data_IF_695759369837
#
_entry.id   IF_695759369837
#
_cell.length_a   1.000
_cell.length_b   1.000
_cell.length_c   1.000
_cell.angle_alpha   90.00
_cell.angle_beta   90.00
_cell.angle_gamma   90.00
#
_symmetry.space_group_name_H-M   'P 1'
#
loop_
_entity.id
_entity.type
_entity.pdbx_description
1 polymer ?
#
# COMPACT_ATOMS: atom_id res chain seq x y z
N UNK A 1 -3.43 40.93 13.09
CA UNK A 1 -4.14 40.34 11.70
C UNK A 1 -3.90 39.03 11.30
N UNK A 2 -2.49 39.27 10.96
CA UNK A 2 -1.63 38.19 10.06
C UNK A 2 -0.87 37.03 11.09
N UNK A 3 -0.86 37.44 12.62
CA UNK A 3 -0.56 36.43 13.29
C UNK A 3 -1.67 35.49 13.65
N UNK A 4 -2.99 36.21 13.73
CA UNK A 4 -4.08 35.01 13.59
C UNK A 4 -4.34 33.81 12.61
N UNK A 5 -4.18 34.45 11.28
CA UNK A 5 -4.27 33.62 10.13
C UNK A 5 -3.18 33.01 10.73
N UNK A 6 -2.09 32.39 10.78
CA UNK A 6 -1.11 31.60 11.54
C UNK A 6 -1.20 30.83 12.38
N UNK A 7 -2.41 30.80 13.63
CA UNK A 7 -2.49 30.36 14.77
C UNK A 7 -3.32 29.26 14.77
N UNK A 8 -4.44 28.90 12.89
CA UNK A 8 -5.35 28.12 12.91
C UNK A 8 -4.45 26.82 12.70
N UNK A 9 -4.71 25.89 13.63
CA UNK A 9 -4.05 24.35 13.85
C UNK A 9 -4.86 23.64 12.75
N UNK A 10 -5.31 24.24 11.51
CA UNK A 10 -5.61 23.50 10.56
C UNK A 10 -4.63 22.69 9.50
N UNK A 11 -4.63 21.76 9.18
CA UNK A 11 -3.37 20.75 8.47
C UNK A 11 -4.14 20.68 7.02
N UNK A 12 -5.18 20.61 7.46
CA UNK A 12 -6.13 19.75 5.96
C UNK A 12 -6.46 18.17 6.59
N UNK A 13 -7.34 17.47 5.64
CA UNK A 13 -7.79 16.32 5.94
C UNK A 13 -7.38 15.04 4.55
N UNK A 14 -6.51 15.21 3.86
CA UNK A 14 -6.43 14.28 2.65
C UNK A 14 -4.85 15.25 2.65
N UNK A 15 -3.81 14.79 1.45
CA UNK A 15 -2.74 15.08 0.79
C UNK A 15 -3.30 16.46 -0.38
N UNK A 16 -4.11 16.45 -1.20
CA UNK A 16 -4.31 17.92 -1.78
C UNK A 16 -4.76 18.67 -1.17
N UNK A 17 -5.46 18.78 0.17
CA UNK A 17 -5.75 19.83 1.06
C UNK A 17 -4.73 20.33 1.64
N UNK A 18 -3.60 19.45 2.30
CA UNK A 18 -2.55 20.28 2.99
C UNK A 18 -1.42 20.26 2.01
N UNK A 19 -1.63 20.03 0.42
CA UNK A 19 -0.50 20.60 -0.75
C UNK A 19 -0.86 22.01 -0.59
N UNK A 20 -1.82 22.05 -0.89
CA UNK A 20 -3.11 23.65 -1.25
C UNK A 20 -3.07 24.63 0.16
N UNK A 21 -2.31 24.01 1.55
CA UNK A 21 -2.27 25.28 2.76
C UNK A 21 -0.71 25.01 2.49
N UNK A 22 0.51 24.00 1.73
CA UNK A 22 1.44 24.50 1.81
C UNK A 22 1.81 25.53 1.22
N UNK A 23 1.24 25.22 -0.31
CA UNK A 23 1.40 26.38 -1.25
C UNK A 23 0.84 27.96 -1.06
N UNK A 24 -0.01 27.68 0.15
CA UNK A 24 -0.77 29.35 0.45
C UNK A 24 0.38 29.44 1.25
N UNK A 25 0.93 28.78 2.17
CA UNK A 25 2.00 29.29 3.33
C UNK A 25 2.79 29.81 2.50
N UNK A 26 3.63 29.24 1.66
CA UNK A 26 4.50 29.08 0.54
C UNK A 26 4.85 30.52 0.62
N UNK A 27 3.20 31.23 -0.59
CA UNK A 27 3.38 32.31 -1.01
C UNK A 27 3.08 33.88 0.26
N UNK A 28 2.57 33.47 1.56
CA UNK A 28 2.71 33.95 2.34
C UNK A 28 4.21 34.43 3.02
N UNK A 29 4.86 33.61 3.01
CA UNK A 29 6.53 33.64 3.67
C UNK A 29 6.79 34.41 2.16
N UNK A 30 6.97 34.34 1.24
CA UNK A 30 7.38 35.31 0.37
C UNK A 30 6.86 36.75 0.22
N UNK A 31 5.81 36.84 0.68
CA UNK A 31 5.54 37.60 0.93
C UNK A 31 6.19 39.12 2.18
N UNK A 32 6.22 37.82 3.07
CA UNK A 32 7.05 38.04 4.68
C UNK A 32 8.56 38.42 4.22
N UNK A 33 8.87 37.72 3.06
CA UNK A 33 10.48 37.88 2.89
C UNK A 33 10.24 39.51 2.07
N UNK A 34 9.48 39.67 1.17
CA UNK A 34 9.28 41.10 0.82
C UNK A 34 9.22 42.05 1.59
N UNK A 35 8.77 42.09 2.42
CA UNK A 35 8.03 43.24 3.56
C UNK A 35 9.46 43.38 4.45
N UNK A 36 10.24 42.51 5.01
CA UNK A 36 11.54 42.53 5.56
C UNK A 36 12.74 43.69 4.75
N UNK A 37 12.76 43.07 3.24
CA UNK A 37 13.47 44.17 2.75
C UNK A 37 12.77 45.70 2.27
N UNK A 38 11.64 45.81 2.53
CA UNK A 38 11.22 47.11 2.38
C UNK A 38 10.70 47.70 3.24
N UNK A 39 9.45 47.31 4.17
CA UNK A 39 9.04 47.55 5.37
C UNK A 39 9.92 47.37 6.74
N UNK A 40 10.40 46.44 6.70
CA UNK A 40 11.51 46.36 8.24
C UNK A 40 12.66 47.11 7.89
N UNK A 41 12.98 46.97 7.01
CA UNK A 41 14.44 47.92 6.21
C UNK A 41 14.17 49.56 6.47
N UNK A 42 13.13 50.02 5.97
CA UNK A 42 12.71 50.79 5.88
C UNK A 42 12.69 51.73 7.43
N UNK A 43 11.90 51.25 8.29
CA UNK A 43 11.35 51.86 9.43
C UNK A 43 13.12 51.72 10.53
N UNK A 44 13.57 50.84 10.22
CA UNK A 44 14.85 50.37 10.80
C UNK A 44 15.69 51.52 10.29
N UNK A 45 16.04 52.36 9.34
CA UNK A 45 16.87 53.06 8.83
C UNK A 45 16.03 54.68 9.25
N UNK A 46 14.45 54.66 9.11
CA UNK A 46 14.16 55.86 9.75
C UNK A 46 14.42 56.07 11.21
N UNK A 47 14.61 54.81 11.93
CA UNK A 47 14.76 55.17 13.61
C UNK A 47 16.24 55.26 13.56
N UNK A 48 17.16 55.04 12.65
CA UNK A 48 18.53 55.32 12.75
C UNK A 48 19.01 56.72 12.57
N UNK A 49 18.18 57.37 11.09
CA UNK A 49 17.98 58.49 10.79
C UNK A 49 17.80 59.86 12.52
N UNK A 50 16.15 58.90 12.57
CA UNK A 50 15.48 60.48 13.68
C UNK A 50 16.63 59.71 15.03
N UNK A 51 17.44 59.05 15.15
CA UNK A 51 18.15 59.09 16.46
C UNK A 51 19.77 59.32 16.26
N UNK A 52 19.95 59.53 14.92
CA UNK A 52 21.06 60.59 14.46
C UNK A 52 21.31 62.02 14.20
N UNK A 53 20.58 62.37 13.54
CA UNK A 53 20.31 63.82 12.93
C UNK A 53 19.66 64.95 14.08
N UNK A 54 18.89 64.11 15.02
CA UNK A 54 18.56 65.22 16.10
C UNK A 54 19.23 65.51 16.92
N UNK A 55 20.72 65.39 16.88
CA UNK A 55 21.43 65.83 18.54
C UNK A 55 21.30 67.24 18.96
N UNK A 56 20.25 67.81 18.75
CA UNK A 56 20.38 69.32 19.24
C UNK A 56 18.42 69.52 19.54
N UNK A 57 18.04 68.94 18.91
CA UNK A 57 16.48 69.83 19.72
C UNK A 57 15.37 68.52 20.12
N UNK A 58 16.06 67.37 19.92
CA UNK A 58 14.89 65.99 20.61
C UNK A 58 15.68 65.44 21.71
N UNK A 59 14.24 65.75 23.06
CA UNK A 59 14.38 64.93 23.98
C UNK A 59 14.95 64.00 24.53
N UNK A 60 15.80 63.62 25.50
CA UNK A 60 16.67 62.12 25.47
C UNK A 60 15.25 61.31 26.03
N UNK A 61 13.85 61.89 26.33
CA UNK A 61 12.53 61.08 26.37
C UNK A 61 12.04 60.27 24.94
N UNK A 62 12.13 61.49 24.12
CA UNK A 62 12.14 60.95 22.70
C UNK A 62 12.45 59.79 21.60
N UNK A 63 13.71 59.99 22.11
CA UNK A 63 14.53 58.77 21.38
C UNK A 63 14.38 57.38 22.05
N UNK A 64 14.23 57.61 23.62
CA UNK A 64 13.64 56.37 23.81
C UNK A 64 12.35 55.61 23.77
N UNK A 65 11.29 56.83 23.36
CA UNK A 65 9.99 56.62 23.19
C UNK A 65 10.13 55.71 21.43
N UNK A 66 11.08 56.49 21.11
CA UNK A 66 11.26 55.81 19.36
C UNK A 66 11.88 54.58 18.91
N UNK A 67 12.72 54.23 20.39
CA UNK A 67 13.78 52.90 20.78
C UNK A 67 12.58 51.86 20.68
N UNK A 68 12.08 52.07 21.95
CA UNK A 68 11.35 51.41 22.09
C UNK A 68 10.16 50.72 21.28
N UNK A 69 9.50 51.72 20.24
CA UNK A 69 8.50 51.83 19.39
C UNK A 69 9.32 50.57 18.79
N UNK A 70 10.24 50.62 17.83
CA UNK A 70 10.99 50.10 17.06
C UNK A 70 11.57 48.36 17.63
N UNK A 71 11.47 48.51 19.18
CA UNK A 71 11.78 47.17 19.59
C UNK A 71 10.86 46.47 19.76
N UNK A 72 9.43 47.00 19.90
CA UNK A 72 8.07 46.48 19.23
C UNK A 72 7.82 45.42 18.33
N UNK A 73 8.67 46.62 17.00
CA UNK A 73 7.75 46.18 16.15
C UNK A 73 8.67 44.96 15.79
N UNK A 74 10.37 45.08 15.94
CA UNK A 74 10.88 43.98 15.66
C UNK A 74 10.69 42.50 16.30
N UNK A 75 10.40 42.74 17.63
CA UNK A 75 9.62 41.87 18.94
C UNK A 75 8.45 40.99 18.22
N UNK A 76 7.77 41.64 17.59
CA UNK A 76 6.71 41.44 16.52
C UNK A 76 7.00 40.37 15.43
N UNK A 77 7.64 41.03 15.03
CA UNK A 77 8.68 40.68 13.39
C UNK A 77 8.99 38.87 13.57
N UNK A 78 9.88 39.28 14.69
CA UNK A 78 10.80 38.19 14.84
C UNK A 78 9.62 36.82 15.19
N UNK A 79 8.62 37.22 16.05
CA UNK A 79 7.89 36.59 16.67
C UNK A 79 6.63 35.42 15.22
N UNK A 80 6.61 36.67 14.23
CA UNK A 80 5.93 36.10 13.32
C UNK A 80 6.30 35.28 12.38
N UNK A 81 7.67 35.58 12.07
CA UNK A 81 8.94 34.89 11.08
C UNK A 81 8.88 32.94 12.02
N UNK A 82 9.08 33.11 13.40
CA UNK A 82 9.03 31.83 14.15
C UNK A 82 8.08 31.08 13.87
N UNK A 83 6.81 32.00 13.98
CA UNK A 83 5.46 31.26 14.33
C UNK A 83 5.29 30.74 12.75
N UNK A 84 5.24 31.54 11.69
CA UNK A 84 5.49 31.29 10.15
C UNK A 84 6.21 29.65 10.06
N UNK A 85 7.57 29.77 10.37
CA UNK A 85 8.68 28.35 10.16
C UNK A 85 7.71 27.08 11.38
N UNK A 86 7.82 27.38 12.34
CA UNK A 86 6.52 26.06 12.91
C UNK A 86 5.24 25.68 12.40
N UNK A 87 4.70 26.74 11.66
CA UNK A 87 3.32 25.85 10.84
C UNK A 87 3.51 25.13 9.70
N UNK A 88 5.07 25.78 8.73
CA UNK A 88 5.77 25.51 7.71
C UNK A 88 6.34 23.68 8.21
N UNK A 89 6.53 23.70 9.27
CA UNK A 89 7.08 22.30 9.30
C UNK A 89 5.96 22.06 9.73
N UNK A 90 4.80 21.77 10.60
CA UNK A 90 3.71 21.23 11.04
C UNK A 90 3.15 20.85 9.67
N UNK A 91 2.95 21.31 8.83
CA UNK A 91 2.31 21.41 7.55
C UNK A 91 3.25 20.00 6.32
N UNK A 92 4.27 20.58 6.69
CA UNK A 92 5.26 19.66 6.04
C UNK A 92 5.09 18.08 6.57
N UNK A 93 5.00 17.98 7.64
CA UNK A 93 4.98 16.52 8.59
C UNK A 93 3.30 15.93 8.53
N UNK A 94 2.47 16.91 8.26
CA UNK A 94 1.10 16.47 8.29
C UNK A 94 0.85 15.68 6.19
N UNK A 95 1.58 16.56 5.72
CA UNK A 95 1.63 15.84 3.95
C UNK A 95 2.99 14.80 4.36
N UNK A 96 3.72 14.62 4.47
CA UNK A 96 4.60 13.14 5.09
C UNK A 96 3.87 12.29 5.10
N UNK A 97 3.17 12.87 6.18
CA UNK A 97 1.89 11.57 6.92
C UNK A 97 1.51 11.01 6.12
N UNK A 98 -0.06 12.26 4.90
CA UNK A 98 -0.70 12.02 4.41
C UNK A 98 -0.05 11.01 2.70
N UNK A 99 1.25 11.48 2.36
CA UNK A 99 2.03 10.96 1.80
C UNK A 99 2.42 9.29 1.55
N UNK A 100 2.29 9.00 2.93
CA UNK A 100 2.90 7.83 3.91
C UNK A 100 1.42 6.69 3.61
N UNK A 101 0.39 7.58 3.91
CA UNK A 101 -0.93 7.12 3.76
C UNK A 101 -1.56 6.68 2.59
N UNK A 102 -0.90 7.37 1.56
CA UNK A 102 -1.32 7.04 0.47
C UNK A 102 -0.74 5.74 -0.65
N UNK A 103 0.75 5.93 0.29
CA UNK A 103 1.55 5.14 -0.58
C UNK A 103 1.45 3.22 0.04
N UNK A 104 0.42 3.56 1.14
CA UNK A 104 0.25 1.89 1.93
C UNK A 104 -1.29 1.56 1.22
N UNK A 105 -2.18 2.74 0.68
CA UNK A 105 -3.04 2.74 0.35
C UNK A 105 -2.67 2.10 -1.09
N UNK A 106 -2.00 2.54 -2.48
CA UNK A 106 -1.58 1.97 -3.61
C UNK A 106 -1.20 0.84 -3.43
N UNK A 107 0.14 0.43 -2.12
CA UNK A 107 0.45 -0.90 -2.41
C UNK A 107 -0.40 -1.90 -2.07
N UNK A 108 -1.42 -1.81 -1.20
CA UNK A 108 -2.59 -2.79 -0.89
C UNK A 108 -3.18 -2.82 -1.56
N UNK A 109 -3.52 -1.80 -2.71
CA UNK A 109 -4.47 -2.24 -4.02
C UNK A 109 -4.10 -2.58 -4.67
N UNK A 110 -2.64 -2.49 -5.50
CA UNK A 110 -1.84 -3.09 -6.38
C UNK A 110 -1.51 -4.70 -5.84
N UNK A 111 -1.53 -5.04 -4.36
CA UNK A 111 -1.03 -6.63 -4.20
C UNK A 111 -2.68 -7.39 -3.88
N UNK A 112 -3.60 -6.89 -3.62
CA UNK A 112 -5.07 -7.31 -3.30
C UNK A 112 -5.45 -7.44 -4.97
N UNK A 113 -5.11 -6.87 -6.28
CA UNK A 113 -5.41 -6.91 -7.14
C UNK A 113 -4.38 -7.91 -8.17
N UNK A 114 -3.35 -8.41 -7.79
CA UNK A 114 -2.51 -9.17 -8.27
C UNK A 114 -2.49 -10.32 -7.64
N UNK A 115 -3.25 -10.56 -6.15
CA UNK A 115 -3.55 -11.65 -5.48
C UNK A 115 -4.66 -12.61 -6.18
N UNK A 116 -6.10 -11.57 -6.42
CA UNK A 116 -7.36 -11.77 -6.55
C UNK A 116 -6.82 -11.99 -8.62
N UNK A 117 -6.19 -11.94 -9.13
CA UNK A 117 -5.61 -12.28 -10.69
C UNK A 117 -5.29 -13.59 -10.84
N UNK A 118 -4.39 -13.60 -9.76
CA UNK A 118 -3.45 -15.23 -9.20
C UNK A 118 -4.51 -16.20 -8.88
N UNK A 119 -5.67 -15.71 -7.76
CA UNK A 119 -6.24 -16.49 -7.42
C UNK A 119 -7.43 -17.11 -8.42
N UNK A 120 -7.88 -16.44 -9.51
CA UNK A 120 -8.81 -16.57 -10.63
C UNK A 120 -8.18 -17.74 -11.88
N UNK A 121 -7.12 -17.82 -11.59
CA UNK A 121 -6.35 -18.49 -12.34
C UNK A 121 -6.08 -19.56 -12.01
N UNK A 122 -5.31 -19.91 -10.81
CA UNK A 122 -5.63 -20.88 -9.70
C UNK A 122 -7.13 -21.91 -9.32
N UNK A 123 -8.06 -20.84 -9.51
CA UNK A 123 -9.08 -21.76 -9.59
C UNK A 123 -9.92 -22.28 -10.41
N UNK A 124 -9.58 -21.52 -11.85
CA UNK A 124 -9.88 -22.31 -12.91
C UNK A 124 -9.08 -23.35 -13.12
N UNK A 125 -7.58 -23.63 -12.79
CA UNK A 125 -6.73 -25.07 -12.93
C UNK A 125 -7.40 -26.05 -11.66
N UNK A 126 -8.20 -25.69 -10.77
CA UNK A 126 -7.85 -26.56 -9.71
C UNK A 126 -9.65 -27.62 -10.24
N UNK A 127 -10.42 -26.22 -10.95
CA UNK A 127 -11.96 -26.64 -11.33
C UNK A 127 -11.90 -27.81 -11.92
N UNK A 128 -10.76 -27.52 -13.39
CA UNK A 128 -10.73 -28.50 -14.34
C UNK A 128 -10.85 -30.15 -13.47
N UNK A 129 -12.27 -30.63 -14.45
CA UNK A 129 -11.90 -32.51 -14.13
C UNK A 129 -10.91 -33.09 -13.97
N UNK A 130 -10.98 -33.86 -12.83
CA UNK A 130 -9.56 -34.90 -13.00
C UNK A 130 -10.43 -36.14 -13.64
N UNK A 131 -9.81 -36.40 -15.00
CA UNK A 131 -10.27 -37.27 -15.72
C UNK A 131 -8.70 -37.63 -16.32
N UNK A 132 -8.57 -39.22 -16.76
CA UNK A 132 -7.02 -39.62 -17.22
C UNK A 132 -7.37 -41.15 -17.87
N UNK A 133 -5.99 -41.62 -18.77
CA UNK A 133 -7.00 -42.65 -19.25
C UNK A 133 -5.33 -43.90 -19.31
N UNK A 134 -4.64 -43.37 -18.57
CA UNK A 134 -3.60 -44.31 -17.80
C UNK A 134 -2.82 -43.74 -16.51
N UNK A 135 -1.64 -44.75 -16.05
CA UNK A 135 -1.44 -44.81 -14.81
C UNK A 135 0.03 -43.62 -14.77
N UNK A 136 0.38 -43.21 -15.92
CA UNK A 136 1.38 -41.97 -16.37
C UNK A 136 0.51 -40.83 -16.56
N UNK A 137 -0.29 -40.27 -17.71
CA UNK A 137 -1.49 -39.25 -17.13
C UNK A 137 -1.71 -38.85 -15.53
N UNK A 138 -2.49 -39.84 -14.77
CA UNK A 138 -2.65 -39.49 -13.22
C UNK A 138 -1.56 -39.39 -12.50
N UNK A 139 -0.51 -39.88 -12.82
CA UNK A 139 1.41 -39.51 -12.55
C UNK A 139 1.30 -38.27 -12.64
N UNK A 140 1.22 -37.85 -13.91
CA UNK A 140 1.79 -36.28 -14.35
C UNK A 140 0.52 -35.46 -13.76
N UNK A 141 -0.93 -35.77 -13.37
CA UNK A 141 -1.63 -34.78 -12.84
C UNK A 141 -1.12 -34.64 -11.37
N UNK A 142 -0.58 -35.43 -10.99
CA UNK A 142 -0.58 -35.65 -8.99
C UNK A 142 0.86 -34.71 -9.19
N UNK A 143 1.62 -35.21 -10.09
CA UNK A 143 3.20 -34.01 -9.56
C UNK A 143 2.39 -32.93 -10.24
N UNK A 144 2.11 -32.17 -10.77
CA UNK A 144 1.50 -30.84 -11.24
C UNK A 144 0.95 -29.92 -10.46
N UNK A 145 -0.53 -31.27 -9.93
CA UNK A 145 -0.50 -30.51 -8.60
C UNK A 145 0.26 -30.22 -7.13
N UNK A 146 1.20 -31.31 -7.28
CA UNK A 146 2.46 -30.93 -6.05
C UNK A 146 3.62 -29.99 -6.50
N UNK A 147 3.41 -29.60 -7.56
CA UNK A 147 4.41 -28.35 -7.98
C UNK A 147 3.46 -27.50 -7.61
N UNK A 148 1.77 -27.12 -8.24
CA UNK A 148 0.89 -25.71 -7.98
C UNK A 148 1.07 -25.35 -5.76
N UNK A 149 0.95 -26.29 -5.34
CA UNK A 149 1.30 -26.88 -3.93
C UNK A 149 2.45 -25.49 -3.13
N UNK A 150 3.72 -26.39 -4.12
CA UNK A 150 5.47 -25.41 -3.53
C UNK A 150 4.89 -24.08 -4.03
N UNK A 151 4.26 -23.71 -4.90
CA UNK A 151 3.75 -22.02 -5.34
C UNK A 151 3.35 -21.52 -4.22
N UNK A 152 2.02 -22.32 -3.15
CA UNK A 152 1.48 -22.00 -2.56
C UNK A 152 1.96 -20.85 -1.46
N UNK A 153 3.35 -21.40 -1.04
CA UNK A 153 3.88 -20.88 -0.25
C UNK A 153 4.12 -19.15 -0.53
N UNK A 154 4.80 -19.10 -2.02
CA UNK A 154 4.79 -17.73 -1.96
C UNK A 154 3.70 -17.08 -2.00
N UNK A 155 2.58 -17.58 -2.52
CA UNK A 155 1.14 -16.68 -2.48
C UNK A 155 0.24 -16.49 -0.88
N UNK A 156 1.25 -17.84 -0.06
CA UNK A 156 0.85 -17.47 1.31
C UNK A 156 1.69 -15.93 1.86
N UNK A 157 2.59 -16.15 1.17
CA UNK A 157 3.85 -14.79 2.11
C UNK A 157 3.03 -13.55 1.63
N UNK A 158 3.02 -13.26 0.05
CA UNK A 158 2.02 -12.63 -0.24
C UNK A 158 0.50 -11.94 0.47
N UNK A 159 0.18 -12.62 0.85
CA UNK A 159 -1.35 -12.69 1.40
C UNK A 159 -1.20 -12.46 2.98
N UNK A 160 -0.33 -12.78 3.55
CA UNK A 160 0.45 -12.15 5.25
C UNK A 160 0.83 -10.87 4.59
N UNK A 161 1.98 -10.63 3.70
CA UNK A 161 2.07 -9.55 3.35
C UNK A 161 0.99 -8.05 3.14
N UNK A 162 -0.14 -8.69 2.47
CA UNK A 162 -1.28 -7.86 2.61
C UNK A 162 -2.23 -7.59 3.91
N UNK A 163 -2.30 -8.47 4.75
CA UNK A 163 -3.28 -8.70 6.10
C UNK A 163 -2.13 -7.58 6.63
N UNK A 164 -1.06 -7.69 7.14
CA UNK A 164 0.20 -6.78 7.57
C UNK A 164 -0.04 -5.12 7.12
N UNK A 165 -0.38 -5.17 5.93
CA UNK A 165 -0.41 -3.61 5.22
C UNK A 165 -1.91 -3.20 6.02
N UNK A 166 -2.96 -4.21 6.03
CA UNK A 166 -4.09 -3.75 6.08
C UNK A 166 -4.45 -3.33 7.61
N UNK A 167 -3.50 -3.78 8.48
CA UNK A 167 -3.26 -3.93 9.82
C UNK A 167 -3.04 -2.25 10.54
N UNK A 168 -2.07 -2.34 9.18
CA UNK A 168 -1.18 -0.66 9.38
C UNK A 168 -1.76 0.34 9.23
N UNK A 169 -2.93 0.08 7.83
CA UNK A 169 -4.05 1.00 7.73
C UNK A 169 -5.07 1.37 8.42
N UNK A 170 -5.71 0.17 9.08
CA UNK A 170 -6.97 -0.01 10.10
C UNK A 170 -6.19 0.97 11.67
N UNK A 171 -4.91 0.98 11.91
CA UNK A 171 -4.03 1.47 13.02
C UNK A 171 -4.31 3.32 12.74
N UNK A 172 -4.50 3.81 11.43
CA UNK A 172 -4.37 4.84 11.44
C UNK A 172 -6.06 5.83 11.80
N UNK A 173 -6.64 4.38 11.67
CA UNK A 173 -8.49 5.15 11.87
C UNK A 173 -8.73 5.58 10.80
N UNK A 174 -8.79 5.48 9.65
CA UNK A 174 -8.99 6.41 8.51
C UNK A 174 -10.11 5.52 7.88
N UNK A 175 -10.65 6.49 6.64
CA UNK A 175 -11.47 5.82 5.95
C UNK A 175 -11.15 4.71 4.69
N UNK A 176 -12.21 3.76 4.09
CA UNK A 176 -11.75 2.91 3.65
C UNK A 176 -10.68 2.85 2.09
N UNK A 177 -10.07 2.11 1.93
CA UNK A 177 -9.18 2.54 0.82
C UNK A 177 -9.71 2.94 -0.42
N UNK A 178 -9.74 3.94 -1.02
CA UNK A 178 -10.12 4.95 -2.05
C UNK A 178 -9.85 4.29 -3.65
N UNK A 179 -9.15 3.40 -3.42
CA UNK A 179 -8.59 3.29 -4.81
C UNK A 179 -8.51 1.14 -4.83
N UNK A 180 -9.47 0.67 -3.90
CA UNK A 180 -10.11 -0.71 -4.43
C UNK A 180 -11.28 -1.20 -3.35
N UNK A 181 -11.94 -2.38 -3.97
CA UNK A 181 -12.84 -2.54 -3.19
C UNK A 181 -12.73 -3.95 -2.70
N UNK A 182 -11.48 -4.32 -3.19
CA UNK A 182 -11.04 -5.36 -1.54
C UNK A 182 -10.73 -5.26 -0.54
N UNK A 183 -11.28 -6.00 0.57
CA UNK A 183 -11.63 -5.81 1.79
C UNK A 183 -10.50 -7.41 2.39
N UNK A 184 -9.39 -7.37 3.61
CA UNK A 184 -9.02 -8.54 3.84
C UNK A 184 -10.13 -9.47 4.33
N UNK A 185 -11.22 -9.05 4.79
CA UNK A 185 -12.96 -9.97 4.76
C UNK A 185 -13.07 -10.51 3.76
N UNK A 186 -13.34 -10.04 2.86
CA UNK A 186 -13.21 -10.18 1.46
C UNK A 186 -11.95 -11.36 0.61
N UNK A 187 -10.58 -11.01 1.06
CA UNK A 187 -9.79 -11.76 0.24
C UNK A 187 -9.58 -13.34 0.94
N UNK A 188 -9.81 -13.06 2.52
CA UNK A 188 -9.76 -14.53 3.58
C UNK A 188 -10.53 -15.04 2.81
N UNK A 189 -12.16 -14.94 2.77
CA UNK A 189 -13.20 -15.84 1.92
C UNK A 189 -12.51 -16.62 0.37
N UNK A 190 -12.06 -15.73 -0.21
CA UNK A 190 -10.91 -16.65 -1.37
C UNK A 190 -10.20 -17.22 -1.02
N UNK A 191 -9.72 -16.96 -0.05
CA UNK A 191 -8.42 -17.81 0.16
C UNK A 191 -8.68 -19.37 0.81
N UNK A 192 -10.02 -19.01 1.26
CA UNK A 192 -10.37 -19.87 2.21
C UNK A 192 -11.11 -20.84 1.32
N UNK A 193 -11.62 -20.59 0.22
CA UNK A 193 -12.43 -21.03 -1.24
C UNK A 193 -11.33 -21.95 -1.54
N UNK A 194 -10.18 -21.69 -1.71
CA UNK A 194 -9.06 -21.73 -2.66
C UNK A 194 -8.22 -23.00 -1.70
N UNK A 195 -8.35 -23.15 -0.31
CA UNK A 195 -7.67 -24.43 0.15
C UNK A 195 -8.63 -25.01 0.46
N UNK A 196 -9.92 -24.99 0.21
CA UNK A 196 -10.95 -26.04 -0.18
C UNK A 196 -10.91 -26.96 -1.23
N UNK A 197 -10.82 -25.88 -2.65
CA UNK A 197 -10.39 -26.91 -3.89
C UNK A 197 -9.53 -27.26 -4.17
N UNK A 198 -8.22 -27.22 -2.76
CA UNK A 198 -7.23 -27.77 -3.13
C UNK A 198 -7.54 -28.92 -2.75
N UNK A 199 -8.08 -29.14 -1.24
CA UNK A 199 -8.54 -30.41 -0.74
C UNK A 199 -9.40 -31.13 -1.86
N UNK A 200 -10.67 -31.01 -1.97
CA UNK A 200 -11.56 -31.72 -3.13
C UNK A 200 -10.33 -32.37 -4.16
N UNK A 201 -9.29 -31.17 -5.18
CA UNK A 201 -8.89 -31.96 -6.09
C UNK A 201 -7.64 -32.98 -5.80
N UNK A 202 -7.09 -32.72 -4.67
CA UNK A 202 -6.58 -33.92 -4.02
C UNK A 202 -7.18 -35.43 -3.61
N UNK A 203 -8.59 -35.23 -3.31
CA UNK A 203 -9.19 -36.23 -3.18
C UNK A 203 -9.42 -36.92 -4.77
N UNK A 204 -9.96 -35.98 -5.41
CA UNK A 204 -10.44 -36.52 -6.99
C UNK A 204 -8.86 -37.06 -7.58
N UNK A 205 -8.33 -36.91 -7.61
CA UNK A 205 -6.91 -36.96 -7.99
C UNK A 205 -6.24 -38.56 -7.63
N UNK A 206 -6.40 -38.91 -6.32
CA UNK A 206 -6.69 -39.67 -5.36
C UNK A 206 -7.70 -41.37 -5.32
N UNK A 207 -8.84 -40.49 -6.03
CA UNK A 207 -9.83 -41.13 -6.56
C UNK A 207 -9.91 -41.92 -7.58
N UNK A 208 -9.11 -41.30 -8.68
CA UNK A 208 -8.97 -41.29 -10.10
C UNK A 208 -7.39 -41.93 -10.18
N UNK A 209 -6.62 -41.79 -9.26
CA UNK A 209 -5.67 -43.14 -9.51
C UNK A 209 -5.98 -44.06 -9.02
N UNK A 210 -6.75 -44.50 -8.34
CA UNK A 210 -6.95 -45.99 -7.46
C UNK A 210 -8.03 -46.47 -8.58
N UNK A 211 -8.83 -45.66 -9.29
CA UNK A 211 -9.78 -46.45 -10.93
C UNK A 211 -8.56 -46.62 -11.95
N UNK A 212 -7.55 -45.71 -12.44
CA UNK A 212 -6.61 -46.30 -12.60
C UNK A 212 -5.46 -47.52 -12.61
N UNK A 213 -5.01 -48.04 -11.44
CA UNK A 213 -4.74 -49.00 -10.92
C UNK A 213 -5.37 -50.01 -10.90
N UNK A 214 -7.11 -49.78 -10.60
CA UNK A 214 -7.77 -51.06 -11.11
C UNK A 214 -7.65 -51.35 -12.65
N UNK A 215 -8.08 -50.29 -13.08
CA UNK A 215 -8.75 -50.87 -14.88
C UNK A 215 -6.76 -51.59 -15.05
N UNK A 216 -5.54 -50.93 -14.82
CA UNK A 216 -4.45 -51.89 -15.46
C UNK A 216 -4.76 -52.93 -15.29
N UNK A 217 -4.60 -53.43 -13.64
CA UNK A 217 -4.84 -55.07 -12.99
C UNK A 217 -5.97 -55.47 -13.86
N UNK A 218 -6.93 -55.01 -14.32
CA UNK A 218 -7.71 -55.56 -15.17
C UNK A 218 -7.41 -56.34 -16.70
N UNK A 219 -6.56 -55.01 -16.67
CA UNK A 219 -6.07 -55.10 -18.24
C UNK A 219 -4.39 -56.22 -18.27
N UNK A 220 -3.83 -56.11 -17.03
CA UNK A 220 -2.68 -56.69 -17.39
C UNK A 220 -4.04 -58.73 -16.87
N UNK A 221 -4.81 -58.89 -16.36
CA UNK A 221 -5.64 -60.09 -16.14
C UNK A 221 -5.85 -60.50 -17.63
N UNK A 222 -6.51 -59.70 -18.26
CA UNK A 222 -7.21 -60.44 -19.43
C UNK A 222 -6.06 -60.27 -20.29
N UNK A 223 -4.87 -59.90 -20.51
CA UNK A 223 -3.70 -60.09 -21.17
C UNK A 223 -3.04 -61.59 -20.50
N UNK A 224 -2.51 -61.76 -19.66
CA UNK A 224 -2.73 -63.41 -19.26
C UNK A 224 -3.31 -64.07 -19.51
N UNK A 225 -4.66 -64.05 -19.44
CA UNK A 225 -5.75 -65.18 -19.79
C UNK A 225 -5.98 -65.36 -21.38
N UNK A 226 -5.95 -64.22 -22.24
CA UNK A 226 -6.01 -64.37 -23.37
C UNK A 226 -4.71 -64.96 -24.20
N UNK A 227 -3.76 -64.42 -23.65
CA UNK A 227 -2.21 -65.24 -24.15
C UNK A 227 -2.44 -66.68 -23.55
N UNK A 228 -2.91 -67.24 -22.62
CA UNK A 228 -2.92 -68.42 -22.05
C UNK A 228 -3.41 -69.35 -23.77
N UNK A 229 -4.94 -68.64 -23.56
CA UNK A 229 -5.71 -69.20 -24.32
C UNK A 229 -5.45 -69.29 -25.97
N UNK A 230 -4.81 -68.17 -26.15
CA UNK A 230 -4.25 -68.00 -27.50
C UNK A 230 -3.02 -68.97 -27.64
N UNK A 231 -2.20 -69.21 -26.69
CA UNK A 231 -1.69 -70.91 -26.72
C UNK A 231 -1.92 -72.05 -26.94
N UNK A 232 -2.78 -71.92 -26.06
CA UNK A 232 -3.67 -73.47 -26.04
C UNK A 232 -4.18 -73.44 -27.25
N UNK A 233 -4.98 -72.61 -28.05
CA UNK A 233 -5.66 -72.88 -29.23
C UNK A 233 -4.61 -73.11 -30.71
N UNK A 234 -3.26 -72.60 -30.44
CA UNK A 234 -2.32 -73.34 -31.23
C UNK A 234 -1.87 -74.52 -31.32
N UNK A 235 -1.64 -74.55 -30.12
CA UNK A 235 -1.26 -75.82 -29.18
C UNK A 235 -2.26 -77.69 -30.02
N UNK A 236 -3.87 -76.90 -30.36
CA UNK A 236 -4.17 -77.61 -31.04
C UNK A 236 -4.35 -77.33 -32.12
N UNK A 237 -3.87 -76.43 -33.42
CA UNK A 237 -3.86 -76.42 -34.34
C UNK A 237 -2.91 -77.04 -34.90
N UNK A 238 -1.47 -77.38 -34.38
CA UNK A 238 -0.62 -78.20 -34.32
C UNK A 238 -0.74 -79.62 -34.00
N UNK A 239 -1.49 -80.09 -33.43
CA UNK A 239 -1.76 -81.83 -33.08
C UNK A 239 -2.80 -82.10 -33.90
#
# INVERSE_FOLDING_TARGET
EKLHQLRTDDLGHNLLSVQNLLTRHETFEAGLNNFEHEGIRSVTDLKEELVSTNRANTSNEQREKIQARHELVWNNWQKLLQTSGLRREKLKKAEDRFRNIEELFLRFAKKASAFNSWFENAEEDLTDPVKCNSLEEIRALIDAHDRFKTVLEEARYDFDELKASDDSIKSLNMAANPYTWFTMETLFDTWKSLEKLIRDRDGDLQLEKKRQEENDKLRQHFAEYANAFHTWLRGIEYA
#
